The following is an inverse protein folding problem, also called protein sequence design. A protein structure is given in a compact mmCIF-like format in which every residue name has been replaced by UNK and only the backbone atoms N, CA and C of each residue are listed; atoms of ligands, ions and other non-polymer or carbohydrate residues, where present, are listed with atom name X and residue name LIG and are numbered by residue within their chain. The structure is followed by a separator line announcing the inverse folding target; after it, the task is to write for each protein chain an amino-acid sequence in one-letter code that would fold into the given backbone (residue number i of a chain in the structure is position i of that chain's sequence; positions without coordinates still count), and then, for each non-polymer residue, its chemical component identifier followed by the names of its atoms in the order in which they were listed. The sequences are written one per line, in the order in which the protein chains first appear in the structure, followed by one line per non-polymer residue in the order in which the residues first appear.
data_IF_046101822132
#
_entry.id   IF_046101822132
#
_cell.length_a   1.000
_cell.length_b   1.000
_cell.length_c   1.000
_cell.angle_alpha   90.00
_cell.angle_beta   90.00
_cell.angle_gamma   90.00
#
_symmetry.space_group_name_H-M   'P 1'
#
loop_
_entity.id
_entity.type
_entity.pdbx_description
1 polymer ?
#
# COMPACT_ATOMS: atom_id res chain seq x y z
N UNK A 1 5.86 6.50 -14.58
CA UNK A 1 5.06 6.51 -13.25
C UNK A 1 6.37 6.23 -12.42
N UNK A 2 6.14 6.98 -11.34
CA UNK A 2 7.29 7.22 -10.57
C UNK A 2 8.00 5.79 -9.86
N UNK A 3 9.44 5.02 -9.24
CA UNK A 3 10.46 4.36 -9.37
C UNK A 3 9.30 3.50 -8.22
N UNK A 4 8.89 4.20 -6.94
CA UNK A 4 8.37 3.46 -5.85
C UNK A 4 7.03 4.60 -5.56
N UNK A 5 5.65 4.31 -5.01
CA UNK A 5 4.70 4.54 -4.17
C UNK A 5 4.46 3.90 -2.72
N UNK A 6 4.28 4.99 -1.83
CA UNK A 6 3.75 4.40 -0.52
C UNK A 6 2.42 5.05 -0.63
N UNK A 7 1.56 4.05 -0.12
CA UNK A 7 0.24 4.56 0.01
C UNK A 7 -0.23 4.63 1.30
N UNK A 8 -0.62 5.66 2.15
CA UNK A 8 -1.25 5.46 3.37
C UNK A 8 -2.89 5.30 3.46
N UNK A 9 -3.21 4.01 3.76
CA UNK A 9 -4.93 3.53 3.82
C UNK A 9 -5.14 2.68 3.01
N UNK A 10 -5.35 1.69 3.66
CA UNK A 10 -5.69 0.23 2.55
C UNK A 10 -7.28 -0.08 2.67
N UNK A 11 -8.05 0.89 2.37
CA UNK A 11 -9.54 1.34 2.05
C UNK A 11 -9.26 0.75 0.44
N UNK A 12 -10.32 0.99 0.05
CA UNK A 12 -10.87 0.51 -1.89
C UNK A 12 -10.27 1.75 -2.36
N UNK A 13 -10.03 2.69 -2.44
CA UNK A 13 -9.29 3.58 -3.69
C UNK A 13 -7.63 2.88 -3.17
N UNK A 14 -7.10 3.44 -1.67
CA UNK A 14 -5.85 2.76 -1.85
C UNK A 14 -5.20 1.65 -2.57
N UNK A 15 -6.16 0.61 -2.48
CA UNK A 15 -6.55 -0.55 -3.49
C UNK A 15 -6.22 -1.09 -4.75
N UNK A 16 -7.20 -0.21 -4.92
CA UNK A 16 -7.10 1.13 -6.68
C UNK A 16 -5.82 1.13 -7.12
N UNK A 17 -5.51 2.19 -6.43
CA UNK A 17 -4.09 2.85 -6.31
C UNK A 17 -2.74 2.05 -6.59
N UNK A 18 -2.94 1.28 -5.82
CA UNK A 18 -1.75 0.45 -5.10
C UNK A 18 -1.94 -1.11 -6.98
N UNK A 19 -3.07 -1.30 -7.22
CA UNK A 19 -3.10 -2.11 -8.60
C UNK A 19 -2.77 -1.17 -9.63
N UNK A 20 -3.41 0.22 -9.95
CA UNK A 20 -2.96 0.64 -11.17
C UNK A 20 -1.09 1.17 -10.73
N UNK A 21 -0.71 1.89 -9.85
CA UNK A 21 0.86 1.93 -10.31
C UNK A 21 1.62 0.68 -10.18
N UNK A 22 1.52 -0.34 -9.49
CA UNK A 22 2.07 -1.43 -9.79
C UNK A 22 1.91 -2.21 -11.24
N UNK A 23 0.80 -2.23 -12.16
CA UNK A 23 0.45 -2.28 -13.82
C UNK A 23 1.55 -1.40 -14.37
N UNK A 24 1.98 -0.04 -13.83
CA UNK A 24 2.76 0.49 -14.26
C UNK A 24 4.18 0.68 -14.18
N UNK A 25 4.50 -0.49 -13.50
CA UNK A 25 5.81 -0.32 -12.80
C UNK A 25 6.46 -0.46 -11.54
N UNK A 26 5.29 0.76 -11.25
CA UNK A 26 5.90 1.17 -9.68
C UNK A 26 6.40 0.16 -8.65
N UNK A 27 7.39 0.33 -7.84
CA UNK A 27 7.84 -0.62 -6.42
C UNK A 27 6.35 0.25 -5.33
N UNK A 28 5.47 -0.70 -4.91
CA UNK A 28 3.98 -0.25 -4.33
C UNK A 28 4.66 -1.03 -2.53
N UNK A 29 4.08 0.25 -1.91
CA UNK A 29 3.86 -0.27 -0.55
C UNK A 29 2.65 0.23 -0.11
N UNK A 30 1.47 -0.54 0.73
CA UNK A 30 0.34 -0.18 1.39
C UNK A 30 1.22 0.12 2.58
N UNK A 31 0.63 0.89 3.87
CA UNK A 31 0.40 0.97 5.21
C UNK A 31 -1.00 1.66 5.86
N UNK A 32 -1.70 0.27 7.05
CA UNK A 32 -2.96 0.75 7.28
C UNK A 32 -3.05 0.22 8.46
N UNK A 33 -3.15 1.17 9.57
CA UNK A 33 -3.51 1.20 10.35
C UNK A 33 -4.06 0.05 11.33
N UNK A 34 -5.64 -0.41 10.50
CA UNK A 34 -6.65 -1.41 10.61
C UNK A 34 -5.46 -2.74 10.30
N UNK A 35 -5.86 -3.95 11.26
CA UNK A 35 -5.47 -4.95 11.09
C UNK A 35 -5.89 -5.78 9.82
N UNK A 36 -6.64 -4.73 8.83
CA UNK A 36 -6.61 -5.79 7.27
C UNK A 36 -6.63 -4.63 6.21
N UNK A 37 -6.54 -5.34 5.05
CA UNK A 37 -7.07 -4.60 3.91
C UNK A 37 -8.42 -4.37 3.86
N UNK A 38 -9.23 -3.36 3.41
CA UNK A 38 -10.01 -3.11 3.28
C UNK A 38 -11.25 -3.40 4.45
N UNK A 39 -11.22 -2.51 5.38
CA UNK A 39 -11.49 -3.11 7.30
C UNK A 39 -12.62 -3.15 6.94
N UNK A 40 -13.83 -2.38 6.08
CA UNK A 40 -15.43 -2.56 5.88
C UNK A 40 -15.64 -4.11 5.28
N UNK A 41 -14.63 -4.66 4.53
CA UNK A 41 -15.31 -6.10 3.65
C UNK A 41 -14.74 -7.43 5.07
N UNK A 42 -15.19 -8.11 4.57
CA UNK A 42 -15.36 -9.51 4.96
C UNK A 42 -13.55 -9.89 4.96
N UNK A 43 -13.37 -10.75 6.41
CA UNK A 43 -12.11 -11.26 6.28
C UNK A 43 -11.42 -11.63 5.35
N UNK A 44 -12.04 -13.12 4.85
CA UNK A 44 -11.47 -13.89 3.98
C UNK A 44 -11.00 -12.79 2.63
N UNK A 45 -12.36 -11.66 2.29
CA UNK A 45 -12.02 -11.35 1.06
C UNK A 45 -10.54 -10.23 1.46
N UNK A 46 -10.66 -9.89 2.23
CA UNK A 46 -9.58 -9.00 2.77
C UNK A 46 -8.29 -9.57 2.74
N UNK A 47 -7.86 -11.24 3.23
CA UNK A 47 -6.87 -12.18 3.41
C UNK A 47 -6.86 -12.63 1.54
N UNK A 48 -7.95 -12.39 0.53
CA UNK A 48 -7.29 -13.21 -0.55
C UNK A 48 -6.72 -11.83 -1.05
N UNK A 49 -6.93 -10.52 -1.31
CA UNK A 49 -6.98 -9.26 -1.70
C UNK A 49 -5.39 -9.76 -1.55
N UNK A 50 -5.16 -9.28 -0.17
CA UNK A 50 -3.20 -9.73 0.65
C UNK A 50 -2.63 -10.38 -0.33
N UNK A 51 -3.48 -11.76 -0.48
CA UNK A 51 -2.74 -12.59 -1.10
C UNK A 51 -2.42 -12.54 -2.64
N UNK A 52 -2.65 -11.55 -3.08
CA UNK A 52 -3.05 -11.31 -4.72
C UNK A 52 -2.42 -10.06 -4.25
N UNK A 53 -2.38 -8.91 -3.39
CA UNK A 53 -1.22 -8.12 -3.60
C UNK A 53 0.36 -8.68 -3.50
N UNK A 54 0.44 -9.60 -2.65
CA UNK A 54 1.99 -10.35 -1.99
C UNK A 54 2.44 -10.84 -3.51
N UNK A 55 1.48 -11.87 -4.18
CA UNK A 55 1.91 -12.47 -5.37
C UNK A 55 2.03 -11.09 -6.59
N UNK A 56 1.71 -9.85 -6.67
CA UNK A 56 1.46 -9.00 -7.21
C UNK A 56 3.01 -8.30 -7.12
N UNK A 57 3.60 -8.78 -6.07
CA UNK A 57 5.39 -7.69 -5.47
C UNK A 57 4.43 -6.27 -4.65
N UNK A 58 3.58 -6.22 -4.56
CA UNK A 58 2.75 -4.98 -3.49
C UNK A 58 3.17 -5.32 -1.93
N UNK A 59 3.93 -4.34 -1.21
CA UNK A 59 4.39 -4.66 -0.53
C UNK A 59 2.82 -4.13 0.87
N UNK A 60 2.67 -4.82 1.84
CA UNK A 60 1.31 -4.48 2.55
C UNK A 60 1.87 -4.41 4.17
N UNK A 61 1.82 -3.43 4.90
CA UNK A 61 1.98 -3.31 6.02
C UNK A 61 0.51 -3.17 6.64
N UNK A 62 -0.43 -4.26 7.64
CA UNK A 62 -1.74 -3.65 8.39
C UNK A 62 -1.02 -3.58 9.67
N UNK A 63 -1.87 -3.11 11.12
CA UNK A 63 -1.80 -2.78 12.00
C UNK A 63 -0.55 -1.67 12.08
N UNK A 64 -0.23 -0.90 10.99
CA UNK A 64 0.88 -0.07 11.28
C UNK A 64 0.43 1.09 10.85
N UNK A 65 0.34 2.04 11.89
CA UNK A 65 0.17 3.30 12.14
C UNK A 65 1.32 4.76 11.06
N UNK A 66 1.23 5.18 9.99
CA UNK A 66 1.93 6.42 10.19
C UNK A 66 1.82 7.52 10.39
N UNK A 67 2.60 7.89 11.76
CA UNK A 67 2.50 9.19 12.52
C UNK A 67 3.58 10.65 11.44
N UNK A 68 4.55 10.40 10.68
CA UNK A 68 4.62 11.36 10.46
C UNK A 68 5.79 11.06 9.22
N UNK A 69 5.34 11.72 8.21
CA UNK A 69 5.89 12.02 6.70
C UNK A 69 7.07 13.50 6.76
N UNK A 70 7.95 12.74 6.40
CA UNK A 70 9.01 13.61 6.35
C UNK A 70 9.74 13.79 4.59
N UNK A 71 9.85 15.03 4.21
CA UNK A 71 10.65 15.48 3.02
C UNK A 71 12.15 15.15 3.18
N UNK A 72 12.86 14.56 3.42
CA UNK A 72 14.63 14.63 3.12
C UNK A 72 14.06 15.17 1.70
N UNK A 73 15.27 16.46 2.00
CA UNK A 73 15.69 16.72 0.46
C UNK A 73 17.19 16.56 0.58
N UNK A 74 17.74 15.36 -0.44
CA UNK A 74 18.90 15.02 -0.44
C UNK A 74 19.36 15.96 -0.71
N UNK A 75 20.88 16.45 0.50
CA UNK A 75 21.57 17.51 0.17
C UNK A 75 22.62 17.20 -1.56
N UNK A 76 21.78 17.85 -2.36
CA UNK A 76 22.64 18.21 -3.36
C UNK A 76 24.63 18.30 -3.19
N UNK A 77 25.24 16.75 -2.62
CA UNK A 77 26.84 17.03 -2.63
C UNK A 77 26.66 15.66 -3.66
#
# INVERSE_FOLDING_TARGET
APKSVLIVGGGVIGCEFASIFRTFGSEVTIVEMMDQLLPSEDTEIARKIEQIFKKRDIKVFTGTKAEEIKEENGDEN
#
